data_IF_643435593485
#
_entry.id   IF_643435593485
#
_cell.length_a   1.000
_cell.length_b   1.000
_cell.length_c   1.000
_cell.angle_alpha   90.00
_cell.angle_beta   90.00
_cell.angle_gamma   90.00
#
_symmetry.space_group_name_H-M   'P 1'
#
loop_
_entity.id
_entity.type
_entity.pdbx_description
1 polymer ?
#
# COMPACT_ATOMS: atom_id res chain seq x y z
N UNK A 1 -47.68 43.01 15.78
CA UNK A 1 -46.16 43.57 15.76
C UNK A 1 -45.61 42.44 17.04
N UNK A 2 -45.07 41.14 16.45
CA UNK A 2 -44.73 40.29 17.30
C UNK A 2 -42.67 40.26 16.90
N UNK A 3 -42.62 40.77 17.42
CA UNK A 3 -41.06 40.56 17.84
C UNK A 3 -41.06 39.00 18.35
N UNK A 4 -40.26 38.34 17.80
CA UNK A 4 -39.61 36.77 18.53
C UNK A 4 -38.25 36.94 17.90
N UNK A 5 -37.16 36.82 19.47
CA UNK A 5 -36.26 37.54 19.59
C UNK A 5 -35.10 35.93 19.70
N UNK A 6 -33.92 36.47 19.03
CA UNK A 6 -32.93 35.28 18.21
C UNK A 6 -32.31 34.87 19.08
N UNK A 7 -33.02 35.02 20.82
CA UNK A 7 -31.98 34.80 21.63
C UNK A 7 -31.70 33.07 21.97
N UNK A 8 -32.60 32.15 21.12
CA UNK A 8 -32.80 31.12 21.75
C UNK A 8 -31.99 30.19 20.69
N UNK A 9 -30.90 30.43 19.87
CA UNK A 9 -30.75 29.48 18.76
C UNK A 9 -28.88 29.14 19.49
N UNK A 10 -28.46 30.73 20.12
CA UNK A 10 -27.01 30.70 20.90
C UNK A 10 -26.49 29.16 21.31
N UNK A 11 -27.73 29.22 21.82
CA UNK A 11 -27.51 28.08 23.40
C UNK A 11 -27.81 26.74 22.80
N UNK A 12 -28.58 26.02 21.63
CA UNK A 12 -28.33 25.12 21.11
C UNK A 12 -27.26 24.84 20.25
N UNK A 13 -26.07 25.77 19.82
CA UNK A 13 -25.02 25.51 19.28
C UNK A 13 -23.75 24.87 19.36
N UNK A 14 -23.74 25.66 20.65
CA UNK A 14 -22.75 25.36 21.71
C UNK A 14 -22.25 24.18 21.71
N UNK A 15 -23.11 23.06 22.17
CA UNK A 15 -22.61 21.74 22.82
C UNK A 15 -22.20 20.87 21.36
N UNK A 16 -22.75 21.30 20.18
CA UNK A 16 -23.24 20.49 18.82
C UNK A 16 -21.33 20.88 18.60
N UNK A 17 -20.44 22.20 18.20
CA UNK A 17 -19.33 23.15 18.54
C UNK A 17 -18.43 21.80 19.21
N UNK A 18 -18.75 21.63 20.57
CA UNK A 18 -17.78 21.45 21.39
C UNK A 18 -17.93 19.85 21.01
N UNK A 19 -18.90 19.14 20.97
CA UNK A 19 -18.91 17.69 20.62
C UNK A 19 -17.69 17.40 19.54
N UNK A 20 -18.41 18.19 18.11
CA UNK A 20 -17.30 18.08 16.99
C UNK A 20 -15.85 18.22 17.14
N UNK A 21 -15.52 19.43 18.38
CA UNK A 21 -14.27 19.81 18.34
C UNK A 21 -13.35 18.60 19.39
N UNK A 22 -14.23 17.74 20.36
CA UNK A 22 -14.27 16.45 21.18
C UNK A 22 -13.89 15.40 20.12
N UNK A 23 -14.96 15.13 19.40
CA UNK A 23 -14.64 14.23 18.08
C UNK A 23 -13.21 14.21 17.24
N UNK A 24 -12.96 15.17 16.77
CA UNK A 24 -12.12 15.95 16.05
C UNK A 24 -10.57 15.86 17.17
N UNK A 25 -10.60 15.85 18.59
CA UNK A 25 -9.57 16.12 19.08
C UNK A 25 -9.02 14.47 19.58
N UNK A 26 -10.28 13.32 19.62
CA UNK A 26 -10.30 11.76 20.15
C UNK A 26 -9.66 11.77 18.82
N UNK A 27 -9.83 11.84 17.13
CA UNK A 27 -9.36 11.64 16.19
C UNK A 27 -7.91 11.42 16.37
N UNK A 28 -7.19 12.94 17.06
CA UNK A 28 -6.14 13.24 16.76
C UNK A 28 -4.84 12.60 18.26
N UNK A 29 -6.04 12.04 19.00
CA UNK A 29 -5.26 11.54 20.39
C UNK A 29 -5.43 10.27 19.65
N UNK A 30 -6.13 9.61 19.00
CA UNK A 30 -5.80 7.69 18.49
C UNK A 30 -4.33 7.97 17.57
N UNK A 31 -3.73 9.12 17.33
CA UNK A 31 -2.11 8.33 16.54
C UNK A 31 -1.23 9.25 17.22
N UNK A 32 -0.96 8.52 18.39
CA UNK A 32 0.10 8.10 18.81
C UNK A 32 1.14 7.60 18.20
N UNK A 33 1.45 7.60 17.00
CA UNK A 33 2.74 7.59 16.25
C UNK A 33 3.43 8.72 15.51
N UNK A 34 3.82 9.31 16.85
CA UNK A 34 4.89 10.74 16.09
C UNK A 34 5.93 10.45 15.86
N UNK A 35 6.29 8.69 15.28
CA UNK A 35 7.60 8.83 14.67
C UNK A 35 7.65 9.11 13.26
N UNK A 36 6.90 9.76 12.95
CA UNK A 36 6.44 9.24 11.56
C UNK A 36 6.52 10.76 10.21
N UNK A 37 7.01 11.96 11.05
CA UNK A 37 6.89 12.99 10.15
C UNK A 37 8.31 12.90 9.16
N UNK A 38 8.15 12.61 8.09
CA UNK A 38 9.34 12.19 7.07
C UNK A 38 10.55 13.70 6.77
N UNK A 39 11.62 13.35 6.56
CA UNK A 39 12.76 14.50 6.76
C UNK A 39 12.96 14.76 5.45
N UNK A 40 13.70 15.67 5.14
CA UNK A 40 14.05 16.39 3.63
C UNK A 40 14.59 15.31 2.41
N UNK A 41 14.57 14.29 3.18
CA UNK A 41 15.31 13.22 2.28
C UNK A 41 14.50 11.60 2.43
N UNK A 42 13.56 11.61 3.16
CA UNK A 42 13.21 10.59 3.68
C UNK A 42 12.15 9.46 3.59
N UNK A 43 12.69 8.38 3.68
CA UNK A 43 12.31 7.12 3.70
C UNK A 43 10.57 7.20 4.06
N UNK A 44 10.17 7.71 4.88
CA UNK A 44 8.76 6.89 6.19
C UNK A 44 8.08 8.28 6.10
N UNK A 45 6.45 8.47 5.82
CA UNK A 45 5.99 9.70 5.68
C UNK A 45 4.50 8.78 6.51
N UNK A 46 3.84 9.96 7.14
CA UNK A 46 3.10 9.89 7.78
C UNK A 46 1.78 9.42 6.76
N UNK A 47 0.92 8.93 7.13
CA UNK A 47 -0.42 8.81 6.40
C UNK A 47 -1.32 10.20 6.14
N UNK A 48 -0.99 11.33 7.02
CA UNK A 48 -1.38 12.13 6.57
C UNK A 48 -0.97 12.97 5.40
N UNK A 49 0.25 12.91 4.77
CA UNK A 49 1.03 13.61 3.71
C UNK A 49 0.24 12.48 2.13
N UNK A 50 -0.74 13.56 1.95
CA UNK A 50 -0.74 12.74 0.30
C UNK A 50 -0.04 13.92 -0.57
N UNK A 51 0.82 13.18 -0.95
CA UNK A 51 0.79 14.55 -2.35
C UNK A 51 0.00 14.31 -3.44
N UNK A 52 -0.46 15.72 -4.26
CA UNK A 52 -1.39 15.95 -5.25
C UNK A 52 -1.31 15.04 -6.35
N UNK A 53 -2.01 14.74 -6.88
CA UNK A 53 -2.06 14.06 -8.39
C UNK A 53 -1.47 14.59 -8.98
N UNK A 54 -0.14 14.64 -10.03
CA UNK A 54 0.46 14.75 -10.80
C UNK A 54 0.05 15.11 -12.60
N UNK A 55 -0.89 14.05 -12.75
CA UNK A 55 -1.60 14.60 -14.10
C UNK A 55 -1.22 13.48 -14.60
N UNK A 56 -0.55 12.47 -14.67
CA UNK A 56 0.15 11.83 -15.52
C UNK A 56 2.10 12.19 -15.91
N UNK A 57 1.92 13.66 -15.06
CA UNK A 57 3.75 13.46 -15.25
C UNK A 57 4.23 12.56 -14.11
N UNK A 58 6.12 12.36 -14.35
CA UNK A 58 6.52 12.02 -13.25
C UNK A 58 6.75 12.47 -12.10
N UNK A 59 7.22 11.64 -10.95
CA UNK A 59 6.27 12.45 -9.72
C UNK A 59 7.78 11.89 -8.89
N UNK A 60 8.12 12.75 -7.78
CA UNK A 60 9.38 12.68 -6.95
C UNK A 60 9.32 11.54 -6.26
N UNK A 61 10.32 10.49 -6.69
CA UNK A 61 11.18 9.42 -5.99
C UNK A 61 11.74 10.08 -4.50
N UNK A 62 11.26 8.94 -4.15
CA UNK A 62 11.95 9.02 -2.63
C UNK A 62 12.98 7.82 -2.08
N UNK A 63 14.02 7.86 -1.53
CA UNK A 63 15.20 6.73 -1.14
C UNK A 63 14.25 5.53 -0.65
N UNK A 64 14.90 4.38 -0.69
CA UNK A 64 14.64 3.67 0.03
C UNK A 64 15.55 2.75 0.86
N UNK A 65 15.83 2.68 2.09
CA UNK A 65 16.79 2.01 3.21
C UNK A 65 16.69 0.72 2.64
N UNK A 66 17.48 0.02 2.28
CA UNK A 66 17.49 -1.99 2.17
C UNK A 66 18.33 -2.07 3.76
N UNK A 67 17.65 -2.71 4.46
CA UNK A 67 18.86 -3.05 5.91
C UNK A 67 19.64 -4.43 5.36
N UNK A 68 19.46 -4.92 4.13
CA UNK A 68 20.67 -5.73 4.02
C UNK A 68 21.93 -5.11 3.05
N UNK A 69 21.92 -3.77 2.62
CA UNK A 69 22.58 -3.27 2.24
C UNK A 69 22.79 -2.02 3.10
N UNK A 70 23.14 -1.95 4.35
CA UNK A 70 24.06 -1.43 5.45
C UNK A 70 25.31 -0.66 4.91
N UNK A 71 26.07 -1.22 3.81
CA UNK A 71 26.77 -0.47 3.06
C UNK A 71 26.34 1.03 2.35
N UNK A 72 26.47 2.00 3.04
CA UNK A 72 26.23 3.13 2.46
C UNK A 72 27.03 3.11 1.02
N UNK A 73 26.14 3.25 -0.13
CA UNK A 73 27.45 3.65 -1.53
C UNK A 73 27.08 5.52 -1.32
N UNK A 74 28.61 5.58 -0.11
CA UNK A 74 28.74 7.09 0.62
C UNK A 74 29.13 7.67 -1.28
N UNK A 75 28.36 8.97 -1.43
CA UNK A 75 28.62 9.75 -2.55
C UNK A 75 29.91 10.02 -2.62
N UNK A 76 30.58 9.89 -3.77
CA UNK A 76 31.22 10.40 -5.08
C UNK A 76 32.83 10.35 -4.47
N UNK A 77 33.59 9.40 -5.39
CA UNK A 77 34.86 9.48 -5.36
C UNK A 77 36.05 11.13 -5.41
N UNK A 78 36.02 12.10 -3.55
CA UNK A 78 36.21 12.83 -3.76
C UNK A 78 36.00 13.71 -2.70
N UNK A 79 36.38 13.18 -1.08
CA UNK A 79 36.96 13.86 -0.35
C UNK A 79 37.81 13.26 0.74
N UNK A 80 39.05 13.42 0.78
CA UNK A 80 40.06 13.32 1.11
C UNK A 80 40.00 13.79 2.56
N UNK A 81 39.42 13.41 3.75
CA UNK A 81 39.30 14.39 4.87
C UNK A 81 40.46 12.87 5.58
N UNK A 82 42.04 13.52 5.35
CA UNK A 82 42.75 13.36 6.03
C UNK A 82 43.34 14.79 6.41
N UNK A 83 43.25 14.58 7.97
CA UNK A 83 43.48 15.68 9.01
C UNK A 83 42.62 16.09 10.14
N UNK A 84 42.37 14.75 10.85
CA UNK A 84 42.69 14.93 12.48
C UNK A 84 43.69 14.59 12.49
N UNK A 85 44.76 15.41 12.54
CA UNK A 85 45.71 15.53 13.56
C UNK A 85 45.73 15.78 14.78
N UNK A 86 45.79 14.44 15.40
CA UNK A 86 45.71 15.18 17.34
C UNK A 86 47.26 16.09 17.39
N UNK A 87 47.18 17.09 18.31
CA UNK A 87 48.07 17.41 18.71
C UNK A 87 47.79 19.16 18.92
N UNK A 88 46.95 19.51 20.21
CA UNK A 88 46.83 20.82 21.09
C UNK A 88 46.38 19.88 22.99
N UNK A 89 47.24 20.33 23.48
CA UNK A 89 46.96 20.58 24.99
C UNK A 89 46.95 22.35 25.17
N UNK A 90 45.76 22.65 24.76
CA UNK A 90 45.36 24.05 25.16
C UNK A 90 44.18 24.71 25.51
N UNK A 91 44.09 25.25 27.04
CA UNK A 91 42.99 25.21 28.15
C UNK A 91 41.64 26.07 26.86
N UNK A 92 40.82 25.16 27.23
CA UNK A 92 39.32 25.91 26.70
C UNK A 92 38.09 25.04 27.40
N UNK A 93 37.12 25.74 28.49
CA UNK A 93 36.00 25.24 28.68
C UNK A 93 35.07 25.43 27.67
N UNK A 94 35.10 23.48 27.10
CA UNK A 94 33.55 23.89 26.22
C UNK A 94 32.78 22.72 26.82
N UNK A 95 31.83 22.87 26.80
CA UNK A 95 30.78 22.29 27.48
C UNK A 95 30.83 20.64 26.66
N UNK A 96 30.82 19.45 26.75
CA UNK A 96 30.83 18.57 25.23
C UNK A 96 29.67 18.42 24.98
N UNK A 97 30.05 18.65 23.88
CA UNK A 97 29.13 17.93 22.58
C UNK A 97 28.55 16.62 23.12
N UNK A 98 27.19 16.64 22.98
CA UNK A 98 26.20 15.63 23.20
C UNK A 98 25.89 14.64 21.98
N UNK A 99 27.35 13.84 21.16
CA UNK A 99 27.14 13.49 19.71
C UNK A 99 28.58 12.05 19.79
N UNK A 100 28.22 11.36 21.02
CA UNK A 100 28.99 10.08 21.10
C UNK A 100 28.31 9.45 21.90
N UNK A 101 27.40 9.14 21.40
CA UNK A 101 26.59 7.55 21.75
C UNK A 101 25.73 7.30 21.06
N UNK A 102 25.76 6.95 19.46
CA UNK A 102 24.93 5.85 18.48
C UNK A 102 25.36 4.64 18.15
N UNK A 103 25.51 3.69 19.60
CA UNK A 103 25.31 2.51 19.29
C UNK A 103 24.03 1.83 18.91
N UNK A 104 24.54 2.02 17.69
CA UNK A 104 23.20 1.73 16.70
C UNK A 104 22.93 0.37 16.77
N UNK A 105 22.22 -0.38 17.58
CA UNK A 105 22.00 -1.78 17.60
C UNK A 105 21.38 -2.45 16.08
N UNK A 106 22.43 -2.83 15.34
CA UNK A 106 21.87 -2.86 13.78
C UNK A 106 20.53 -4.16 14.14
N UNK A 107 19.14 -3.29 13.60
CA UNK A 107 18.16 -3.76 13.24
C UNK A 107 18.17 -4.53 12.51
N UNK A 108 18.03 -5.91 13.06
CA UNK A 108 17.76 -7.29 11.74
C UNK A 108 16.50 -6.64 10.68
N UNK A 109 16.85 -7.67 9.36
CA UNK A 109 15.56 -7.96 8.81
C UNK A 109 14.36 -7.94 9.80
N UNK A 110 13.40 -7.28 9.21
CA UNK A 110 11.32 -7.36 9.41
C UNK A 110 11.14 -7.53 8.36
N UNK A 111 10.25 -8.82 8.72
CA UNK A 111 9.40 -8.68 7.79
C UNK A 111 7.54 -9.68 8.48
N UNK A 112 6.40 -9.08 7.80
CA UNK A 112 5.47 -9.50 8.53
C UNK A 112 4.78 -9.93 6.87
N UNK A 113 3.57 -11.07 6.98
CA UNK A 113 2.95 -11.76 6.12
C UNK A 113 1.39 -11.86 6.67
N UNK A 114 0.89 -11.53 5.69
CA UNK A 114 -1.15 -11.41 5.59
C UNK A 114 -1.57 -12.23 4.18
N UNK A 115 -2.22 -13.34 4.58
CA UNK A 115 -2.94 -14.15 3.51
C UNK A 115 -4.63 -13.99 4.17
N UNK A 116 -4.56 -14.69 2.74
CA UNK A 116 -6.41 -15.30 2.26
C UNK A 116 -6.54 -16.58 3.03
N UNK A 117 -5.77 -17.48 3.77
CA UNK A 117 -5.53 -18.54 4.01
C UNK A 117 -6.94 -18.98 5.49
N UNK A 118 -7.95 -19.76 5.16
CA UNK A 118 -8.80 -19.90 6.15
C UNK A 118 -9.95 -18.80 5.54
N UNK A 119 -9.72 -17.86 5.36
CA UNK A 119 -11.11 -16.81 4.83
C UNK A 119 -11.54 -17.23 3.60
N UNK A 120 -13.36 -17.22 3.71
CA UNK A 120 -13.82 -16.88 2.46
C UNK A 120 -14.19 -18.85 1.90
N UNK A 121 -13.56 -19.54 2.52
CA UNK A 121 -13.65 -21.00 2.55
C UNK A 121 -15.70 -21.27 2.43
N UNK A 122 -15.91 -22.50 1.78
CA UNK A 122 -17.50 -23.49 2.18
C UNK A 122 -18.44 -22.53 2.14
N UNK A 123 -18.48 -21.65 1.11
CA UNK A 123 -19.85 -21.18 1.18
C UNK A 123 -20.29 -21.55 -0.67
N UNK A 124 -19.31 -21.48 -1.73
CA UNK A 124 -19.81 -21.39 -2.81
C UNK A 124 -19.55 -22.86 -3.44
N UNK A 125 -18.99 -23.93 -2.53
CA UNK A 125 -18.63 -25.30 -3.13
C UNK A 125 -19.07 -25.93 -4.48
N UNK A 126 -20.36 -25.68 -4.58
CA UNK A 126 -21.38 -26.28 -6.38
C UNK A 126 -20.47 -25.93 -7.84
N UNK A 127 -19.90 -24.53 -7.42
CA UNK A 127 -19.75 -23.35 -8.34
C UNK A 127 -17.86 -23.20 -8.28
N UNK A 128 -17.36 -23.87 -7.53
CA UNK A 128 -15.85 -23.24 -7.24
C UNK A 128 -15.69 -24.35 -6.11
N UNK A 129 -15.43 -25.98 -6.58
CA UNK A 129 -14.88 -26.94 -5.75
C UNK A 129 -13.43 -27.20 -5.27
N UNK A 130 -13.11 -25.83 -6.18
CA UNK A 130 -10.99 -25.80 -5.81
C UNK A 130 -10.61 -24.73 -4.52
N UNK A 131 -11.91 -24.43 -4.25
CA UNK A 131 -11.73 -22.98 -3.41
C UNK A 131 -10.81 -21.99 -3.76
N UNK A 132 -10.60 -21.53 -5.77
CA UNK A 132 -10.13 -21.18 -6.15
C UNK A 132 -10.18 -19.72 -5.85
N UNK A 133 -9.54 -18.13 -6.47
CA UNK A 133 -9.63 -17.20 -5.95
C UNK A 133 -10.21 -16.70 -7.43
N UNK A 134 -11.69 -16.22 -6.88
CA UNK A 134 -12.32 -16.13 -8.00
C UNK A 134 -12.42 -14.62 -9.02
N UNK A 135 -11.63 -13.72 -7.99
CA UNK A 135 -11.72 -12.19 -8.57
C UNK A 135 -11.06 -11.44 -7.43
N UNK A 136 -10.31 -10.43 -8.03
CA UNK A 136 -9.14 -9.50 -7.15
C UNK A 136 -9.78 -8.14 -7.44
N UNK A 137 -10.22 -7.42 -6.55
CA UNK A 137 -10.10 -5.70 -6.51
C UNK A 137 -9.64 -5.28 -5.33
N UNK A 138 -9.34 -4.12 -5.69
CA UNK A 138 -8.81 -3.03 -4.78
C UNK A 138 -9.66 -2.17 -3.63
N UNK A 139 -9.62 -1.78 -2.19
CA UNK A 139 -10.42 -0.52 -1.89
C UNK A 139 -9.10 0.45 -1.98
N UNK A 140 -9.53 1.70 -1.53
CA UNK A 140 -8.36 2.81 -0.88
C UNK A 140 -9.24 3.84 -0.43
N UNK A 141 -8.88 4.61 0.69
CA UNK A 141 -9.41 5.83 1.19
C UNK A 141 -8.57 6.39 2.17
N UNK A 142 -9.05 7.14 2.69
CA UNK A 142 -8.24 8.03 3.89
C UNK A 142 -8.11 7.73 5.38
N UNK A 143 -9.01 6.07 5.62
CA UNK A 143 -8.70 5.37 6.57
C UNK A 143 -8.49 3.83 6.33
N UNK A 144 -7.99 3.60 7.61
CA UNK A 144 -7.35 1.82 7.52
C UNK A 144 -8.19 0.80 7.53
N UNK A 145 -9.66 1.91 8.44
CA UNK A 145 -11.14 1.14 8.88
C UNK A 145 -11.92 0.89 7.27
N UNK A 146 -11.39 1.00 6.47
CA UNK A 146 -12.26 1.22 5.26
C UNK A 146 -12.25 -0.57 4.61
N UNK A 147 -13.54 -0.78 4.46
CA UNK A 147 -14.19 -2.09 3.81
C UNK A 147 -14.56 -2.04 2.41
N UNK A 148 -14.57 -3.59 2.10
CA UNK A 148 -14.74 -3.51 0.59
C UNK A 148 -16.58 -3.11 0.62
N UNK A 149 -16.45 -2.69 -0.38
CA UNK A 149 -18.41 -2.00 -0.74
C UNK A 149 -19.13 -3.45 -1.68
N UNK A 150 -18.36 -4.31 -1.93
CA UNK A 150 -18.31 -5.17 -2.94
C UNK A 150 -18.86 -6.01 -1.93
N UNK A 151 -20.48 -6.87 -2.21
CA UNK A 151 -20.66 -7.91 -1.45
C UNK A 151 -19.51 -9.25 -1.47
N UNK A 152 -19.32 -10.18 -0.48
CA UNK A 152 -18.50 -11.32 -0.91
C UNK A 152 -16.92 -11.34 -0.75
N UNK A 153 -16.31 -9.88 -0.85
CA UNK A 153 -14.89 -10.09 -1.22
C UNK A 153 -14.54 -9.58 0.35
N UNK A 154 -13.45 -10.47 0.47
CA UNK A 154 -12.57 -9.88 1.97
C UNK A 154 -11.31 -9.84 1.89
N UNK A 155 -11.08 -8.78 2.93
CA UNK A 155 -9.88 -7.78 2.40
C UNK A 155 -8.73 -8.75 3.61
N UNK A 156 -7.90 -8.54 2.54
CA UNK A 156 -6.47 -8.73 3.11
C UNK A 156 -5.64 -7.15 3.83
N UNK A 157 -5.38 -7.72 5.10
CA UNK A 157 -5.67 -6.41 6.29
C UNK A 157 -3.96 -5.82 6.51
N UNK A 158 -3.44 -5.53 5.19
CA UNK A 158 -2.15 -5.12 4.66
C UNK A 158 -2.15 -4.14 4.04
N UNK A 159 -1.93 -2.90 4.55
CA UNK A 159 -1.71 -1.70 3.69
C UNK A 159 -1.03 -1.65 2.53
N UNK A 160 -0.87 -1.76 1.57
CA UNK A 160 -0.58 -1.92 0.04
C UNK A 160 0.73 -0.17 0.60
N UNK A 161 -0.02 1.08 0.98
CA UNK A 161 0.93 1.99 0.92
C UNK A 161 1.71 2.43 2.28
N UNK A 162 2.05 0.80 2.92
CA UNK A 162 2.92 1.03 4.68
C UNK A 162 3.95 1.97 4.51
N UNK A 163 4.24 3.40 5.27
CA UNK A 163 5.31 3.65 5.64
C UNK A 163 5.83 4.38 3.93
N UNK A 164 4.70 4.43 3.38
CA UNK A 164 5.18 5.71 1.95
C UNK A 164 3.99 6.90 2.40
N UNK A 165 2.72 7.12 3.12
CA UNK A 165 2.36 8.14 3.11
C UNK A 165 1.07 8.07 2.74
N UNK A 166 0.59 8.47 1.84
CA UNK A 166 -0.93 8.22 0.39
C UNK A 166 -1.73 7.74 0.94
N UNK A 167 -3.02 7.03 0.56
CA UNK A 167 -3.98 6.28 0.34
C UNK A 167 -3.61 5.29 1.14
N UNK A 168 -4.93 4.89 1.91
CA UNK A 168 -4.55 3.25 2.88
C UNK A 168 -4.97 3.01 1.66
N UNK A 169 -4.70 1.18 0.94
CA UNK A 169 -4.90 0.64 -0.11
C UNK A 169 -5.02 -0.61 0.52
N UNK A 170 -5.78 -1.57 -0.25
CA UNK A 170 -5.74 -3.10 0.39
C UNK A 170 -6.33 -3.46 -1.02
N UNK A 171 -5.44 -4.80 -0.99
CA UNK A 171 -6.51 -6.24 -1.79
C UNK A 171 -7.44 -6.47 -1.03
N UNK A 172 -8.51 -7.04 -2.00
CA UNK A 172 -9.57 -7.86 -2.22
C UNK A 172 -9.72 -9.05 -2.56
N UNK A 173 -10.46 -10.07 -2.04
CA UNK A 173 -10.87 -11.05 -3.18
C UNK A 173 -12.36 -11.73 -2.67
N UNK A 174 -12.43 -12.26 -4.10
CA UNK A 174 -13.62 -13.20 -3.87
C UNK A 174 -13.58 -14.69 -4.35
N UNK A 175 -13.83 -15.72 -3.38
CA UNK A 175 -14.49 -17.01 -4.11
C UNK A 175 -15.75 -17.13 -4.61
N UNK A 176 -16.86 -17.03 -4.61
CA UNK A 176 -17.83 -16.62 -4.89
C UNK A 176 -17.85 -16.26 -6.76
N UNK A 177 -17.83 -17.42 -7.24
CA UNK A 177 -17.91 -16.97 -8.92
C UNK A 177 -19.19 -15.88 -9.10
N UNK A 178 -20.15 -15.74 -8.48
CA UNK A 178 -21.13 -14.88 -8.93
C UNK A 178 -21.29 -13.74 -7.87
N UNK A 179 -20.33 -13.47 -7.22
CA UNK A 179 -20.34 -12.24 -6.87
C UNK A 179 -18.70 -11.34 -7.08
N UNK A 180 -18.05 -11.99 -8.48
CA UNK A 180 -17.15 -11.08 -9.57
C UNK A 180 -17.87 -10.15 -10.15
N UNK A 181 -17.36 -8.89 -9.87
CA UNK A 181 -17.69 -7.75 -10.47
C UNK A 181 -16.51 -6.97 -11.69
N UNK A 182 -16.88 -6.16 -11.87
CA UNK A 182 -16.21 -5.13 -12.57
C UNK A 182 -16.26 -4.04 -14.01
N UNK A 183 -15.44 -3.49 -14.74
CA UNK A 183 -15.50 -2.15 -15.25
C UNK A 183 -16.61 -2.54 -16.96
N UNK A 184 -16.46 -3.91 -17.29
CA UNK A 184 -16.52 -4.24 -18.68
C UNK A 184 -17.08 -5.43 -18.92
N UNK A 185 -17.30 -5.64 -19.89
CA UNK A 185 -18.18 -6.87 -20.26
C UNK A 185 -17.18 -8.69 -20.54
N UNK A 186 -15.97 -8.41 -19.85
CA UNK A 186 -15.12 -9.52 -19.76
C UNK A 186 -15.29 -10.32 -18.13
N UNK A 187 -16.38 -10.03 -17.73
CA UNK A 187 -17.41 -10.33 -16.47
C UNK A 187 -18.19 -11.21 -16.88
N UNK A 188 -18.78 -10.62 -17.80
CA UNK A 188 -19.75 -11.69 -18.54
C UNK A 188 -19.24 -12.52 -19.26
N UNK A 189 -17.92 -12.59 -20.26
CA UNK A 189 -17.11 -13.79 -20.96
C UNK A 189 -16.93 -14.76 -19.92
N UNK A 190 -17.57 -16.05 -20.65
CA UNK A 190 -17.31 -17.22 -20.58
C UNK A 190 -15.82 -17.99 -20.47
N UNK A 191 -14.91 -17.44 -21.00
CA UNK A 191 -13.57 -17.80 -21.52
C UNK A 191 -12.62 -17.08 -20.29
N UNK A 192 -13.29 -15.78 -19.76
CA UNK A 192 -12.15 -15.13 -18.69
C UNK A 192 -12.84 -14.36 -18.22
N UNK A 193 -13.86 -14.49 -17.62
CA UNK A 193 -15.25 -13.94 -16.74
C UNK A 193 -15.50 -14.70 -15.43
N UNK A 194 -16.53 -14.42 -14.91
CA UNK A 194 -16.95 -14.53 -13.03
C UNK A 194 -16.64 -15.97 -13.07
N UNK A 195 -16.59 -16.72 -13.51
CA UNK A 195 -16.22 -18.49 -13.93
C UNK A 195 -14.98 -19.10 -14.23
N UNK A 196 -14.06 -17.76 -14.28
CA UNK A 196 -12.69 -18.39 -14.71
C UNK A 196 -12.03 -17.69 -13.69
N UNK A 197 -11.43 -18.74 -12.57
CA UNK A 197 -10.40 -18.53 -11.62
C UNK A 197 -9.26 -17.64 -12.04
N UNK A 198 -8.82 -16.58 -10.79
CA UNK A 198 -7.49 -16.20 -11.51
C UNK A 198 -6.40 -17.05 -11.59
N UNK A 199 -5.76 -16.90 -12.43
CA UNK A 199 -4.28 -18.06 -12.51
C UNK A 199 -3.24 -17.24 -12.07
N UNK A 200 -3.26 -15.96 -12.05
CA UNK A 200 -1.50 -15.12 -11.98
C UNK A 200 -2.13 -13.74 -11.51
N UNK A 201 -1.25 -12.74 -10.61
CA UNK A 201 -0.88 -11.60 -10.63
C UNK A 201 0.17 -10.91 -11.49
N UNK A 202 -0.35 -10.26 -12.61
CA UNK A 202 0.95 -9.14 -13.00
C UNK A 202 1.11 -8.12 -12.60
N UNK A 203 2.18 -7.28 -11.76
CA UNK A 203 2.29 -5.60 -11.51
C UNK A 203 3.22 -5.12 -12.47
N UNK A 204 2.82 -3.64 -13.16
CA UNK A 204 3.85 -3.21 -13.84
C UNK A 204 3.65 -1.40 -13.25
N UNK A 205 5.17 -0.93 -12.93
CA UNK A 205 5.64 -0.12 -12.67
C UNK A 205 6.02 0.96 -14.12
N UNK A 206 5.68 2.16 -13.95
CA UNK A 206 5.82 3.33 -14.50
C UNK A 206 6.49 4.72 -14.12
N UNK A 207 7.32 5.12 -14.79
CA UNK A 207 7.75 6.66 -14.29
C UNK A 207 6.47 7.70 -14.68
N UNK A 208 5.73 7.51 -15.76
CA UNK A 208 4.73 8.51 -16.25
C UNK A 208 3.14 7.78 -15.97
N UNK A 209 2.66 8.72 -15.47
CA UNK A 209 1.10 8.28 -15.04
C UNK A 209 0.45 8.27 -16.62
N UNK A 210 -0.90 7.44 -16.75
CA UNK A 210 -1.73 7.42 -17.38
C UNK A 210 -1.61 6.45 -18.80
N UNK A 211 -0.38 5.54 -18.39
CA UNK A 211 0.14 4.99 -19.33
C UNK A 211 -0.55 2.98 -18.70
N UNK A 212 -1.96 3.51 -18.29
CA UNK A 212 -2.35 1.95 -18.18
C UNK A 212 -2.75 1.06 -19.63
N UNK A 213 -1.71 1.04 -20.00
CA UNK A 213 -1.28 0.36 -21.14
C UNK A 213 -1.88 -1.11 -21.09
N UNK A 214 -2.26 -1.73 -21.83
CA UNK A 214 -3.10 -3.22 -21.80
C UNK A 214 -2.98 -3.86 -20.77
N UNK A 215 -4.40 -4.15 -20.54
CA UNK A 215 -4.72 -5.26 -19.90
C UNK A 215 -5.49 -6.36 -21.57
N UNK A 216 -4.54 -7.10 -21.68
CA UNK A 216 -5.32 -8.10 -22.25
C UNK A 216 -6.79 -8.49 -22.14
N UNK A 217 -7.52 -8.15 -22.98
CA UNK A 217 -8.82 -9.43 -22.43
C UNK A 217 -8.67 -10.54 -21.18
N UNK A 218 -7.50 -11.12 -21.28
CA UNK A 218 -7.12 -12.51 -20.76
C UNK A 218 -6.43 -12.18 -18.86
N UNK A 219 -6.27 -10.50 -19.01
CA UNK A 219 -5.71 -9.97 -17.86
C UNK A 219 -6.19 -8.86 -17.75
N UNK A 220 -7.68 -8.66 -17.30
CA UNK A 220 -7.97 -7.44 -16.82
C UNK A 220 -7.50 -6.88 -15.49
N UNK A 221 -8.17 -6.36 -15.23
CA UNK A 221 -7.13 -4.83 -13.74
C UNK A 221 -7.55 -5.39 -12.64
N UNK A 222 -6.65 -5.60 -11.88
CA UNK A 222 -7.57 -5.35 -10.40
C UNK A 222 -8.05 -4.00 -10.15
N UNK A 223 -9.17 -4.21 -10.33
CA UNK A 223 -10.16 -2.64 -10.45
C UNK A 223 -10.65 -2.01 -9.07
N UNK A 224 -10.82 -1.01 -8.53
CA UNK A 224 -11.77 -0.19 -7.90
C UNK A 224 -12.86 -0.38 -8.02
N UNK A 225 -13.94 0.02 -7.30
CA UNK A 225 -15.13 0.54 -7.51
C UNK A 225 -15.08 1.77 -6.22
N UNK A 226 -14.79 3.19 -7.06
CA UNK A 226 -15.52 4.29 -6.31
C UNK A 226 -16.82 4.87 -6.78
N UNK A 227 -17.28 6.42 -6.90
CA UNK A 227 -18.00 7.33 -6.86
C UNK A 227 -17.68 7.45 -8.82
N UNK A 228 -16.39 7.33 -9.15
CA UNK A 228 -16.75 7.38 -10.81
C UNK A 228 -16.54 6.44 -11.70
N UNK A 229 -16.85 4.54 -10.90
CA UNK A 229 -17.52 3.67 -11.01
C UNK A 229 -15.82 2.98 -11.41
N UNK A 230 -16.19 1.63 -11.96
CA UNK A 230 -14.75 0.74 -11.89
C UNK A 230 -13.34 1.48 -12.71
N UNK A 231 -12.29 1.35 -12.16
CA UNK A 231 -11.27 1.68 -12.96
C UNK A 231 -9.99 0.95 -12.16
N UNK A 232 -9.06 1.17 -13.20
CA UNK A 232 -7.90 0.52 -12.50
C UNK A 232 -6.66 1.69 -11.67
N UNK A 233 -6.86 1.46 -10.58
CA UNK A 233 -6.29 2.45 -9.35
C UNK A 233 -4.60 2.48 -9.36
N UNK A 234 -3.79 3.32 -9.05
CA UNK A 234 -2.53 3.34 -8.74
C UNK A 234 -2.04 2.81 -7.14
N UNK A 235 -1.63 1.70 -7.01
CA UNK A 235 -1.01 1.19 -6.24
C UNK A 235 -0.41 2.07 -4.99
N UNK A 236 0.40 3.50 -5.84
CA UNK A 236 0.93 4.60 -5.06
C UNK A 236 0.26 5.73 -4.65
N UNK A 237 -1.31 5.62 -4.40
CA UNK A 237 -1.88 6.88 -4.98
C UNK A 237 -1.57 7.59 -3.44
N UNK A 238 -1.48 8.55 -3.71
CA UNK A 238 -1.12 10.02 -2.56
C UNK A 238 0.22 9.67 -2.08
N UNK A 239 0.78 8.69 -2.38
CA UNK A 239 2.53 8.09 -1.61
C UNK A 239 3.34 9.07 -2.43
N UNK A 240 3.08 8.93 -4.19
CA UNK A 240 4.84 9.18 -4.64
C UNK A 240 5.20 8.11 -5.89
N UNK A 241 6.15 8.71 -5.84
CA UNK A 241 6.96 7.21 -6.24
C UNK A 241 6.64 7.29 -8.14
N UNK A 242 6.82 5.78 -8.21
CA UNK A 242 6.39 5.24 -9.24
C UNK A 242 4.82 5.32 -9.62
N UNK A 243 4.52 4.93 -10.49
CA UNK A 243 3.17 4.21 -11.13
C UNK A 243 2.74 2.92 -10.98
N UNK A 244 2.16 2.20 -9.60
CA UNK A 244 2.02 0.73 -10.04
C UNK A 244 0.31 0.28 -10.38
N UNK A 245 0.13 -0.45 -11.06
CA UNK A 245 -1.12 -0.89 -11.92
C UNK A 245 -0.73 -2.49 -11.68
N UNK A 246 -1.69 -3.36 -10.83
CA UNK A 246 -2.07 -4.86 -10.75
C UNK A 246 -2.95 -5.17 -11.99
N UNK A 247 -2.68 -6.22 -12.59
CA UNK A 247 -3.46 -7.26 -12.94
C UNK A 247 -3.71 -8.77 -12.79
N UNK A 248 -4.57 -9.43 -13.06
CA UNK A 248 -5.42 -10.47 -12.52
C UNK A 248 -5.53 -11.24 -13.84
N UNK A 249 -4.69 -12.32 -13.92
CA UNK A 249 -4.80 -13.52 -15.58
C UNK A 249 -5.63 -14.44 -14.89
N UNK A 250 -6.37 -14.48 -16.31
CA UNK A 250 -7.71 -15.32 -16.49
C UNK A 250 -7.57 -16.13 -17.09
N UNK A 251 -7.18 -16.25 -18.53
CA UNK A 251 -7.16 -16.75 -19.40
C UNK A 251 -6.09 -17.75 -19.81
N UNK A 252 -5.88 -18.98 -20.33
CA UNK A 252 -5.17 -19.67 -20.60
C UNK A 252 -3.87 -19.20 -22.16
N UNK A 253 -4.65 -18.48 -22.82
CA UNK A 253 -4.38 -18.28 -23.94
C UNK A 253 -2.55 -17.83 -24.27
N UNK A 254 -1.76 -17.70 -23.16
CA UNK A 254 -0.37 -17.36 -23.51
C UNK A 254 -0.08 -18.21 -22.69
N UNK A 255 -0.64 -19.29 -21.91
CA UNK A 255 0.16 -19.97 -20.81
C UNK A 255 -0.26 -21.47 -20.57
N UNK A 256 0.77 -22.21 -20.53
CA UNK A 256 0.76 -23.39 -20.25
C UNK A 256 0.96 -23.61 -18.55
N UNK A 257 0.58 -22.91 -17.78
CA UNK A 257 0.78 -22.70 -16.35
C UNK A 257 -0.11 -23.55 -16.26
N UNK A 258 -0.21 -24.51 -15.17
CA UNK A 258 -1.85 -25.69 -15.00
C UNK A 258 -1.75 -24.48 -13.35
N UNK A 259 -2.49 -24.60 -13.13
CA UNK A 259 -2.73 -24.01 -11.53
C UNK A 259 -3.59 -22.30 -11.56
N UNK A 260 -4.56 -22.23 -10.98
CA UNK A 260 -5.51 -21.38 -10.26
C UNK A 260 -4.82 -21.01 -8.86
N UNK A 261 -4.92 -19.81 -8.74
CA UNK A 261 -4.47 -19.21 -7.06
C UNK A 261 -5.73 -19.65 -6.16
N UNK A 262 -5.04 -20.53 -5.49
CA UNK A 262 -5.91 -20.87 -3.85
C UNK A 262 -5.66 -20.09 -2.97
N UNK A 263 -4.63 -19.57 -2.95
CA UNK A 263 -4.54 -18.21 -1.81
C UNK A 263 -3.92 -17.03 -2.49
N UNK A 264 -3.87 -15.81 -1.60
CA UNK A 264 -2.95 -14.41 -2.13
C UNK A 264 -2.34 -13.76 -0.93
N UNK A 265 -1.51 -13.16 -0.59
CA UNK A 265 -0.94 -12.95 0.68
C UNK A 265 -0.22 -11.37 0.30
N UNK A 266 0.24 -10.64 1.51
CA UNK A 266 0.73 -9.67 1.39
C UNK A 266 2.04 -9.92 2.09
N UNK A 267 3.35 -9.72 1.97
CA UNK A 267 4.73 -9.82 2.42
C UNK A 267 5.17 -8.53 2.67
N UNK A 268 5.21 -7.51 3.99
CA UNK A 268 5.88 -7.12 4.01
C UNK A 268 7.29 -6.41 4.69
N UNK A 269 7.90 -5.52 4.80
CA UNK A 269 9.20 -5.67 5.72
C UNK A 269 10.30 -4.31 5.51
N UNK A 270 11.52 -4.16 5.82
CA UNK A 270 12.14 -3.14 5.81
C UNK A 270 13.38 -3.69 5.13
N UNK A 271 13.32 -4.66 4.27
CA UNK A 271 14.21 -5.13 3.10
C UNK A 271 13.93 -5.43 1.59
N UNK A 272 14.47 -5.57 0.88
CA UNK A 272 14.16 -6.12 -0.28
C UNK A 272 14.04 -7.94 -0.55
N UNK A 273 14.74 -8.34 0.39
CA UNK A 273 15.49 -9.64 0.58
C UNK A 273 14.06 -10.34 1.00
N UNK A 274 13.00 -9.49 1.82
CA UNK A 274 12.26 -10.71 2.98
C UNK A 274 11.82 -11.77 1.83
N UNK A 275 11.20 -12.89 2.53
CA UNK A 275 10.83 -13.81 1.63
C UNK A 275 9.78 -14.74 2.27
N UNK A 276 8.60 -14.89 1.31
CA UNK A 276 7.10 -15.47 2.29
C UNK A 276 7.21 -16.38 2.54
N UNK A 277 6.67 -16.81 3.80
CA UNK A 277 6.33 -18.45 3.67
C UNK A 277 6.71 -19.87 2.98
N UNK A 278 7.08 -20.77 3.10
CA UNK A 278 7.29 -21.31 2.50
C UNK A 278 5.69 -21.89 1.67
N UNK A 279 6.10 -22.49 0.37
CA UNK A 279 5.13 -23.22 -0.32
C UNK A 279 4.26 -21.62 -0.92
N UNK A 280 4.84 -20.48 -0.81
CA UNK A 280 4.13 -19.17 -1.09
C UNK A 280 5.17 -18.84 -2.51
N UNK A 281 4.47 -18.27 -3.68
CA UNK A 281 5.75 -17.25 -4.80
C UNK A 281 5.61 -15.96 -4.12
N UNK A 282 6.18 -15.02 -3.73
CA UNK A 282 6.53 -13.86 -4.02
C UNK A 282 6.72 -12.99 -5.14
N UNK A 283 5.75 -12.19 -5.26
CA UNK A 283 6.25 -11.58 -7.28
C UNK A 283 7.14 -10.40 -6.69
N UNK A 284 7.89 -10.12 -8.21
CA UNK A 284 8.77 -9.40 -8.16
C UNK A 284 8.74 -8.09 -7.95
N UNK A 285 7.70 -7.37 -7.84
CA UNK A 285 7.30 -6.23 -8.09
C UNK A 285 7.17 -5.40 -6.72
N UNK A 286 7.85 -4.66 -6.23
CA UNK A 286 8.03 -3.80 -5.02
C UNK A 286 6.32 -3.38 -5.06
N UNK A 287 5.42 -3.11 -4.60
CA UNK A 287 4.17 -2.26 -4.19
C UNK A 287 4.39 -0.61 -4.25
N UNK A 288 5.48 -0.52 -3.45
CA UNK A 288 5.99 0.95 -2.96
C UNK A 288 6.88 1.38 -4.05
N UNK A 289 7.44 0.94 -4.81
CA UNK A 289 8.49 1.53 -5.65
C UNK A 289 8.81 3.38 -6.11
N UNK A 290 9.94 3.50 -5.21
CA UNK A 290 10.20 5.13 -5.32
C UNK A 290 8.87 5.73 -4.43
N UNK A 291 8.32 5.31 -3.98
CA UNK A 291 7.62 5.91 -2.80
C UNK A 291 7.89 6.31 -1.34
N UNK A 292 9.10 5.00 -1.19
CA UNK A 292 9.58 5.04 0.24
C UNK A 292 8.79 4.03 1.12
N UNK A 293 8.89 4.02 2.11
CA UNK A 293 8.52 2.87 3.37
C UNK A 293 8.34 1.42 3.22
N UNK A 294 8.25 0.77 3.43
CA UNK A 294 8.31 -0.77 3.89
C UNK A 294 8.31 -1.35 2.00
N UNK A 295 9.12 -1.95 1.91
CA UNK A 295 9.00 -3.09 0.72
C UNK A 295 7.98 -3.86 0.50
N UNK A 296 6.93 -3.57 -0.42
CA UNK A 296 5.65 -4.79 -0.16
C UNK A 296 5.40 -5.80 -1.52
N UNK A 297 4.96 -6.75 -1.42
CA UNK A 297 5.21 -7.89 -2.51
C UNK A 297 3.80 -8.56 -2.39
N UNK A 298 3.26 -8.72 -3.56
CA UNK A 298 2.14 -9.77 -3.81
C UNK A 298 2.57 -11.17 -3.54
N UNK A 299 2.10 -11.88 -2.96
CA UNK A 299 2.60 -13.18 -3.13
C UNK A 299 0.83 -14.39 -3.46
N UNK A 300 1.71 -15.26 -3.98
CA UNK A 300 0.33 -16.08 -4.62
C UNK A 300 0.86 -17.60 -3.73
N UNK A 301 -0.05 -18.80 -3.54
CA UNK A 301 -0.24 -20.24 -3.60
C UNK A 301 -0.97 -20.79 -4.48
N UNK A 302 -0.75 -21.86 -5.57
CA UNK A 302 -1.43 -22.67 -6.41
C UNK A 302 -2.23 -24.15 -5.03
#
# INVERSE_FOLDING_TARGET
>A
MLLFGCEKAEETITPLLNELKAEQAAKKAGDKDERYKTDKSGQYVSKEVQLPDYGGKERPTRPKYDQVEGTMTAFGPGDPCTGCDILDPGEGNYPPDPCYGCGGSGGGVTSNFVSSVGVGYGYYFAHNPTNAIQDLKIIKGSSASINPSLAGYHKINADLNRGAGGQYIYLTFTRDPGQVRGSSNWVTDQSYGGYVPVKNIIVMSYTIGGLNGWPTLCSPPIEVKDAFGFHTPDLNDGAGGKYIYAYQEKCDMYTSYPGTIKEVGVLYGNSSSISPPTGWVKLPQDLNEGAGGDYIYFCIKK
#
